data_IF_840210404820
#
_entry.id   IF_840210404820
#
_cell.length_a   1.000
_cell.length_b   1.000
_cell.length_c   1.000
_cell.angle_alpha   90.00
_cell.angle_beta   90.00
_cell.angle_gamma   90.00
#
_symmetry.space_group_name_H-M   'P 1'
#
loop_
_entity.id
_entity.type
_entity.pdbx_description
1 polymer ?
#
# COMPACT_ATOMS: atom_id res chain seq x y z
N UNK A 1 26.80 -4.42 7.13
CA UNK A 1 26.92 -5.63 6.62
C UNK A 1 26.32 -5.26 4.14
N UNK A 2 27.20 -5.34 3.54
CA UNK A 2 26.13 -4.95 2.49
C UNK A 2 24.54 -6.25 2.06
N UNK A 3 23.67 -5.73 2.22
CA UNK A 3 22.42 -6.51 2.00
C UNK A 3 21.99 -6.10 0.66
N UNK A 4 21.55 -7.00 0.31
CA UNK A 4 20.35 -6.88 -1.32
C UNK A 4 19.57 -8.16 -1.51
N UNK A 5 18.39 -7.59 -1.79
CA UNK A 5 16.87 -8.40 -1.70
C UNK A 5 16.31 -7.99 -3.50
N UNK A 6 15.75 -8.92 -3.76
CA UNK A 6 14.59 -9.06 -4.84
C UNK A 6 13.32 -8.86 -4.53
N UNK A 7 12.24 -7.95 -5.09
CA UNK A 7 10.99 -8.56 -4.30
C UNK A 7 10.25 -9.28 -5.10
N UNK A 8 10.79 -10.21 -5.84
CA UNK A 8 10.21 -11.80 -6.41
C UNK A 8 10.71 -12.95 -5.68
N UNK A 9 11.43 -12.53 -4.63
CA UNK A 9 11.65 -13.56 -3.32
C UNK A 9 11.72 -12.62 -2.17
N UNK A 10 10.54 -12.17 -1.76
CA UNK A 10 10.01 -11.39 -0.69
C UNK A 10 10.20 -12.17 0.68
N UNK A 11 10.26 -11.42 1.90
CA UNK A 11 10.40 -12.05 2.76
C UNK A 11 9.27 -12.65 3.07
N UNK A 12 8.45 -11.17 3.02
CA UNK A 12 6.93 -11.63 2.86
C UNK A 12 5.77 -11.44 2.08
N UNK A 13 4.48 -12.15 1.98
CA UNK A 13 3.70 -12.06 0.74
C UNK A 13 2.82 -11.85 1.84
N UNK A 14 1.93 -10.65 1.64
CA UNK A 14 0.49 -10.59 2.08
C UNK A 14 -0.63 -10.67 1.17
N UNK A 15 -1.78 -11.54 1.30
CA UNK A 15 -2.53 -11.75 0.52
C UNK A 15 -3.82 -10.61 0.99
N UNK A 16 -4.81 -9.99 0.20
CA UNK A 16 -5.95 -9.44 0.69
C UNK A 16 -6.97 -9.41 -0.81
N UNK A 17 -7.96 -9.05 0.03
CA UNK A 17 -9.12 -9.29 -0.87
C UNK A 17 -8.78 -7.97 -2.62
N UNK A 18 -8.80 -8.39 -3.36
CA UNK A 18 -8.11 -7.54 -5.34
C UNK A 18 -6.62 -6.96 -4.81
N UNK A 19 -6.03 -7.97 -4.11
CA UNK A 19 -4.66 -6.98 -4.03
C UNK A 19 -3.44 -8.19 -2.99
N UNK A 20 -2.40 -7.38 -2.96
CA UNK A 20 -1.68 -8.40 -2.38
C UNK A 20 -0.30 -7.28 -1.99
N UNK A 21 0.75 -7.69 -1.40
CA UNK A 21 1.80 -7.28 -0.79
C UNK A 21 3.12 -7.99 -0.91
N UNK A 22 4.41 -7.66 -1.62
CA UNK A 22 5.54 -8.34 -1.58
C UNK A 22 6.26 -7.39 -0.22
N UNK A 23 6.74 -7.71 0.65
CA UNK A 23 7.45 -6.71 1.75
C UNK A 23 9.23 -7.33 1.88
N UNK A 24 9.65 -6.41 1.79
CA UNK A 24 11.18 -6.99 1.71
C UNK A 24 11.94 -6.09 3.12
N UNK A 25 12.59 -6.43 4.38
CA UNK A 25 13.35 -6.11 5.36
C UNK A 25 14.50 -6.17 5.79
N UNK A 26 15.39 -5.12 5.38
CA UNK A 26 16.81 -5.01 5.24
C UNK A 26 16.96 -3.95 6.73
N UNK A 27 18.54 -4.11 7.00
CA UNK A 27 18.76 -2.95 7.92
C UNK A 27 18.86 -1.77 7.56
N UNK A 28 17.58 -1.26 8.47
CA UNK A 28 17.46 0.49 8.18
C UNK A 28 16.02 0.64 6.65
N UNK A 29 15.76 -0.39 6.03
CA UNK A 29 15.04 0.20 5.32
C UNK A 29 13.93 -1.73 5.11
N UNK A 30 12.71 -0.61 5.10
CA UNK A 30 11.79 -1.44 5.04
C UNK A 30 10.38 -1.36 3.68
N UNK A 31 10.78 -2.20 3.04
CA UNK A 31 10.19 -2.01 1.44
C UNK A 31 9.02 -2.65 1.20
N UNK A 32 8.53 -2.06 0.44
CA UNK A 32 6.73 -2.74 0.57
C UNK A 32 6.43 -2.63 -1.45
N UNK A 33 5.99 -3.76 -2.08
CA UNK A 33 5.38 -3.58 -3.27
C UNK A 33 3.95 -3.95 -3.04
N UNK A 34 3.02 -2.82 -3.66
CA UNK A 34 1.75 -3.45 -3.54
C UNK A 34 1.16 -3.46 -4.71
N UNK A 35 0.32 -4.10 -5.48
CA UNK A 35 -0.67 -4.64 -6.47
C UNK A 35 -2.06 -4.26 -5.67
N UNK A 36 -2.79 -3.72 -6.75
CA UNK A 36 -4.04 -3.24 -6.37
C UNK A 36 -5.06 -3.71 -7.50
N UNK A 37 -5.76 -4.65 -7.45
CA UNK A 37 -7.07 -4.85 -8.99
C UNK A 37 -8.24 -3.82 -9.22
N UNK A 38 -8.39 -3.79 -10.25
CA UNK A 38 -9.85 -3.67 -10.49
C UNK A 38 -10.57 -3.13 -9.26
N UNK A 39 -11.54 -2.89 -9.10
CA UNK A 39 -12.48 -2.59 -8.21
C UNK A 39 -12.10 -2.63 -6.72
N UNK A 40 -10.29 -2.44 -6.05
CA UNK A 40 -9.96 -2.28 -4.98
C UNK A 40 -9.88 -0.90 -4.03
N UNK A 41 -10.79 -1.07 -3.28
CA UNK A 41 -10.80 0.24 -2.15
C UNK A 41 -10.41 -0.63 -0.79
N UNK A 42 -9.66 0.44 -0.04
CA UNK A 42 -9.09 0.08 1.26
C UNK A 42 -10.11 -0.21 2.25
N UNK A 43 -10.97 0.54 2.35
CA UNK A 43 -12.27 0.63 3.08
C UNK A 43 -12.40 -0.77 3.31
N UNK A 44 -12.94 -1.45 1.62
CA UNK A 44 -13.64 -2.83 1.92
C UNK A 44 -12.76 -3.78 1.37
N UNK A 45 -11.32 -3.56 1.16
CA UNK A 45 -10.32 -5.04 0.69
C UNK A 45 -9.49 -5.34 2.41
N UNK A 46 -9.29 -4.02 2.78
CA UNK A 46 -8.31 -4.15 3.84
C UNK A 46 -8.83 -3.60 5.27
N UNK A 47 -9.50 -2.58 5.21
CA UNK A 47 -10.54 -1.85 6.45
C UNK A 47 -10.73 -3.12 7.12
N UNK A 48 -11.64 -4.23 7.18
CA UNK A 48 -12.05 -5.64 7.62
C UNK A 48 -11.09 -6.25 8.66
N UNK A 49 -9.82 -6.41 7.55
CA UNK A 49 -8.65 -6.92 8.09
C UNK A 49 -7.64 -6.30 9.28
N UNK A 50 -7.73 -4.75 8.75
CA UNK A 50 -7.42 -3.83 9.62
C UNK A 50 -7.94 -3.24 11.73
N UNK A 51 -9.29 -3.64 11.09
CA UNK A 51 -10.16 -3.15 12.22
C UNK A 51 -10.39 -1.94 11.85
N UNK A 52 -10.49 -1.14 11.29
CA UNK A 52 -10.00 0.38 11.31
C UNK A 52 -11.01 1.11 10.41
N UNK A 53 -11.04 2.08 10.15
CA UNK A 53 -12.71 2.89 9.38
C UNK A 53 -11.61 3.13 8.04
N UNK A 54 -10.55 3.75 8.31
CA UNK A 54 -9.37 4.56 7.62
C UNK A 54 -8.12 3.96 7.52
N UNK A 55 -7.17 3.69 6.26
CA UNK A 55 -5.98 3.53 6.60
C UNK A 55 -5.21 4.04 7.54
N UNK A 56 -4.56 3.87 8.58
CA UNK A 56 -3.98 4.83 9.55
C UNK A 56 -2.16 4.29 9.38
N UNK A 57 -1.59 3.72 8.34
CA UNK A 57 -0.47 3.79 7.95
C UNK A 57 0.03 4.73 7.08
N UNK A 58 0.97 5.23 7.37
CA UNK A 58 2.00 6.50 6.81
C UNK A 58 2.74 5.91 5.36
N UNK A 59 2.33 6.40 4.13
CA UNK A 59 2.95 6.21 2.93
C UNK A 59 3.80 7.27 2.01
N UNK A 60 4.84 6.48 1.53
CA UNK A 60 5.78 7.32 0.64
C UNK A 60 6.00 6.42 -0.12
N UNK A 61 4.90 6.59 -1.26
CA UNK A 61 4.69 6.18 -2.29
C UNK A 61 5.13 6.91 -3.62
N UNK A 62 5.72 5.70 -4.52
CA UNK A 62 6.09 5.96 -5.81
C UNK A 62 5.26 5.13 -6.97
N UNK A 63 4.32 5.39 -7.52
CA UNK A 63 3.77 4.62 -8.16
C UNK A 63 4.28 4.32 -9.97
N UNK A 64 4.39 3.08 -10.04
CA UNK A 64 4.65 2.03 -11.36
C UNK A 64 3.72 1.96 -12.13
N UNK A 65 2.30 1.98 -12.20
CA UNK A 65 1.35 1.76 -13.40
C UNK A 65 0.01 1.34 -12.42
N UNK A 66 -1.02 1.82 -12.85
CA UNK A 66 -2.65 2.31 -13.22
C UNK A 66 -2.34 3.63 -12.67
N UNK A 67 -3.92 3.81 -11.81
CA UNK A 67 -3.84 5.41 -11.05
C UNK A 67 -5.00 5.01 -9.87
N UNK A 68 -4.36 5.43 -8.83
CA UNK A 68 -5.22 5.17 -7.96
C UNK A 68 -5.91 6.98 -7.12
N UNK A 69 -7.26 6.47 -6.44
CA UNK A 69 -7.94 7.45 -5.91
C UNK A 69 -7.34 7.63 -4.35
N UNK A 70 -7.22 8.72 -3.65
CA UNK A 70 -7.15 8.98 -2.07
C UNK A 70 -8.33 10.16 -2.15
N UNK A 71 -8.62 9.68 -0.42
CA UNK A 71 -9.52 10.77 -0.25
C UNK A 71 -9.10 10.58 1.79
N UNK A 72 -8.74 11.95 1.78
CA UNK A 72 -8.31 11.93 3.75
C UNK A 72 -10.13 12.16 4.36
N UNK A 73 -9.66 11.93 5.58
CA UNK A 73 -10.58 12.27 6.62
C UNK A 73 -11.08 13.78 6.52
N UNK A 74 -9.83 14.53 6.67
CA UNK A 74 -10.46 15.89 6.59
C UNK A 74 -10.99 16.26 5.53
N UNK A 75 -11.32 15.44 4.09
CA UNK A 75 -11.88 15.69 2.88
C UNK A 75 -11.26 16.30 1.99
N UNK A 76 -9.44 16.24 2.25
CA UNK A 76 -8.67 16.31 0.96
C UNK A 76 -9.14 14.83 0.12
N UNK A 77 -9.02 14.92 -1.12
CA UNK A 77 -9.31 14.05 -2.31
C UNK A 77 -8.06 14.66 -3.37
N UNK A 78 -7.45 13.70 -3.60
CA UNK A 78 -6.73 13.56 -5.12
C UNK A 78 -6.26 12.25 -5.66
N UNK A 79 -5.90 12.27 -7.14
CA UNK A 79 -5.25 10.97 -7.57
C UNK A 79 -4.28 10.98 -8.26
N UNK A 80 -3.35 9.46 -8.14
CA UNK A 80 -2.01 9.73 -8.29
C UNK A 80 -2.01 7.94 -9.46
N UNK A 81 -0.52 8.53 -10.12
CA UNK A 81 -0.91 8.20 -11.83
C UNK A 81 0.85 7.49 -11.61
N UNK A 82 1.39 6.67 -12.67
CA UNK A 82 2.45 6.03 -13.25
C UNK A 82 3.60 7.54 -13.22
N UNK A 83 4.35 7.56 -12.18
CA UNK A 83 6.18 8.69 -12.27
C UNK A 83 5.72 8.90 -11.09
N UNK A 84 4.02 8.90 -10.68
CA UNK A 84 4.13 10.24 -9.15
C UNK A 84 4.52 9.90 -7.74
N UNK A 85 4.90 10.58 -7.12
CA UNK A 85 5.85 10.56 -5.91
C UNK A 85 5.34 11.00 -4.84
N UNK A 86 4.32 10.60 -3.97
CA UNK A 86 3.28 10.94 -2.99
C UNK A 86 3.62 10.78 -1.57
N UNK A 87 3.20 11.62 -0.54
CA UNK A 87 3.06 11.12 0.83
C UNK A 87 1.69 11.08 1.02
N UNK A 88 1.04 10.15 1.80
CA UNK A 88 -0.02 9.84 2.50
C UNK A 88 -0.25 9.54 3.55
N UNK A 89 -0.12 10.70 4.58
CA UNK A 89 -0.47 10.78 6.19
C UNK A 89 -1.67 9.36 6.66
N UNK A 90 -1.33 9.43 7.60
CA UNK A 90 -2.84 8.14 8.33
C UNK A 90 -3.96 8.92 8.19
N UNK A 91 -4.89 8.48 8.00
CA UNK A 91 -6.29 8.95 7.87
C UNK A 91 -6.83 9.01 6.46
N UNK A 92 -6.79 8.04 5.71
CA UNK A 92 -7.62 7.72 4.26
C UNK A 92 -8.12 6.90 4.12
N UNK A 93 -9.25 6.85 3.14
CA UNK A 93 -9.84 5.69 1.97
C UNK A 93 -8.78 5.89 0.90
N UNK A 94 -8.28 4.82 -0.08
CA UNK A 94 -7.75 4.65 -1.05
C UNK A 94 -8.09 3.86 -2.41
N UNK A 95 -8.17 3.63 -3.73
CA UNK A 95 -9.20 3.10 -4.50
C UNK A 95 -8.75 2.74 -5.96
N UNK A 96 -8.56 1.86 -6.58
CA UNK A 96 -8.29 1.84 -7.92
C UNK A 96 -9.07 2.22 -8.60
N UNK A 97 -8.63 3.73 -9.75
CA UNK A 97 -9.15 4.32 -10.99
C UNK A 97 -9.29 3.69 -11.92
N UNK A 98 -10.75 2.81 -12.70
CA UNK A 98 -10.37 2.28 -14.20
C UNK A 98 -10.41 1.35 -13.38
N UNK A 99 -9.84 0.44 -14.29
CA UNK A 99 -9.84 -1.42 -15.03
C UNK A 99 -8.14 -2.37 -15.18
N UNK A 100 -7.11 -0.82 -15.23
CA UNK A 100 -5.80 -1.31 -14.73
C UNK A 100 -5.59 -1.82 -13.41
N UNK A 101 -4.50 -2.68 -13.20
CA UNK A 101 -4.09 -2.81 -12.06
C UNK A 101 -3.11 -1.46 -11.16
N UNK A 102 -3.38 -1.34 -10.01
CA UNK A 102 -2.10 -0.24 -10.00
C UNK A 102 -1.05 -1.05 -9.31
N UNK A 103 0.18 -0.83 -9.04
CA UNK A 103 1.66 -1.18 -8.42
C UNK A 103 2.19 0.21 -7.97
N UNK A 104 2.55 0.11 -6.77
CA UNK A 104 3.04 1.17 -5.88
C UNK A 104 4.01 0.58 -5.09
N UNK A 105 5.38 1.10 -4.90
CA UNK A 105 6.74 1.15 -4.79
C UNK A 105 6.38 1.97 -3.32
N UNK A 106 6.42 0.98 -1.88
CA UNK A 106 5.93 2.24 -0.50
C UNK A 106 7.38 1.72 -0.04
N UNK A 107 8.14 2.79 0.51
CA UNK A 107 9.21 3.50 1.26
C UNK A 107 9.12 3.16 3.04
N UNK A 108 7.71 3.63 3.06
CA UNK A 108 7.45 3.81 4.04
C UNK A 108 7.33 2.56 4.91
N UNK A 109 8.48 2.16 6.47
CA UNK A 109 8.59 0.96 6.84
C UNK A 109 7.15 0.58 7.53
N UNK A 110 6.24 1.30 7.71
CA UNK A 110 4.86 0.59 8.33
C UNK A 110 3.97 -0.13 7.46
N UNK A 111 4.63 0.22 5.64
CA UNK A 111 3.68 -0.65 4.87
C UNK A 111 4.15 -2.16 4.71
N UNK A 112 5.63 -2.42 5.02
CA UNK A 112 5.92 -3.44 4.78
C UNK A 112 6.15 -4.18 6.04
N UNK A 113 5.64 -3.60 7.20
CA UNK A 113 5.53 -3.81 8.72
C UNK A 113 4.07 -4.44 9.04
N UNK A 114 3.34 -3.19 8.70
CA UNK A 114 2.00 -3.73 9.46
C UNK A 114 0.63 -3.66 8.57
N UNK A 115 0.93 -2.58 7.52
CA UNK A 115 -0.19 -3.15 6.38
C UNK A 115 -1.19 -4.01 5.83
N UNK A 116 -2.33 -4.27 6.29
CA UNK A 116 -3.51 -5.57 6.17
C UNK A 116 -3.03 -6.97 6.98
N UNK A 117 -2.04 -6.43 8.22
CA UNK A 117 -2.10 -7.78 9.02
C UNK A 117 -3.56 -7.18 9.87
N UNK A 118 -4.17 -8.92 10.30
CA UNK A 118 -5.24 -8.41 11.60
C UNK A 118 -4.44 -8.27 12.75
N UNK A 119 -5.50 -7.20 13.36
CA UNK A 119 -5.36 -7.20 14.83
C UNK A 119 -5.07 -8.24 15.72
N UNK A 120 -3.74 -8.58 16.24
CA UNK A 120 -3.52 -9.74 17.34
C UNK A 120 -2.68 -10.68 16.64
N UNK A 121 -2.05 -10.40 15.18
CA UNK A 121 -1.40 -11.31 14.67
C UNK A 121 0.43 -11.06 15.45
#
# INVERSE_FOLDING_TARGET
MLEIKTVEKPDERRDFPRGHLEAVHMTGLDFAVATFEPGWRWSESVGPLAGTKSCEIHHNGYVVQGRMGIRMDDGGEGEVGPGDVFVCPPGHDAWVVGDEQVIVHDFAGGMAQDYAKAKGS
#
